data_IF_593616123257
#
_entry.id   IF_593616123257
#
_cell.length_a   1.000
_cell.length_b   1.000
_cell.length_c   1.000
_cell.angle_alpha   90.00
_cell.angle_beta   90.00
_cell.angle_gamma   90.00
#
_symmetry.space_group_name_H-M   'P 1'
#
loop_
_entity.id
_entity.type
_entity.pdbx_description
1 polymer ?
#
# COMPACT_ATOMS: atom_id res chain seq x y z
N UNK A 1 -15.93 7.77 -25.74
CA UNK A 1 -14.83 8.35 -25.23
C UNK A 1 -15.24 9.54 -25.68
N UNK A 2 -14.97 10.53 -24.14
CA UNK A 2 -15.48 11.71 -23.51
C UNK A 2 -15.22 12.67 -24.18
N UNK A 3 -15.29 13.42 -25.11
CA UNK A 3 -14.69 14.31 -25.90
C UNK A 3 -15.15 15.73 -25.15
N UNK A 4 -15.72 15.84 -24.41
CA UNK A 4 -16.06 16.81 -23.99
C UNK A 4 -14.79 17.13 -22.48
N UNK A 5 -14.91 15.82 -21.92
CA UNK A 5 -14.16 15.74 -21.00
C UNK A 5 -12.66 15.94 -21.25
N UNK A 6 -11.89 15.75 -22.33
CA UNK A 6 -10.90 15.92 -23.24
C UNK A 6 -10.54 17.43 -23.45
N UNK A 7 -11.59 17.87 -23.72
CA UNK A 7 -12.10 19.15 -24.14
C UNK A 7 -12.06 20.17 -23.23
N UNK A 8 -11.98 19.71 -21.76
CA UNK A 8 -11.99 20.94 -20.72
C UNK A 8 -10.91 20.35 -19.91
N UNK A 9 -10.32 19.71 -19.96
CA UNK A 9 -8.69 19.55 -19.88
C UNK A 9 -7.79 19.68 -20.86
N UNK A 10 -8.40 19.74 -21.83
CA UNK A 10 -7.21 20.41 -23.18
C UNK A 10 -7.38 22.41 -23.56
N UNK A 11 -8.82 22.51 -23.23
CA UNK A 11 -9.14 24.19 -23.19
C UNK A 11 -7.84 25.02 -22.49
N UNK A 12 -7.71 24.50 -21.19
CA UNK A 12 -6.84 25.56 -20.59
C UNK A 12 -7.43 26.21 -19.59
N UNK A 13 -8.81 26.52 -19.27
CA UNK A 13 -9.38 26.94 -18.78
C UNK A 13 -9.42 26.44 -17.41
N UNK A 14 -9.37 27.12 -16.35
CA UNK A 14 -8.67 26.41 -14.56
C UNK A 14 -9.40 25.91 -14.11
N UNK A 15 -10.40 26.66 -14.24
CA UNK A 15 -12.07 26.33 -13.40
C UNK A 15 -12.37 25.13 -14.04
N UNK A 16 -12.43 24.73 -15.62
CA UNK A 16 -13.26 23.49 -16.00
C UNK A 16 -12.58 22.57 -15.64
N UNK A 17 -11.13 22.71 -15.43
CA UNK A 17 -9.97 21.91 -15.38
C UNK A 17 -9.85 21.17 -13.66
N UNK A 18 -10.03 22.52 -13.00
CA UNK A 18 -10.66 22.02 -11.41
C UNK A 18 -11.63 21.41 -10.88
N UNK A 19 -12.94 21.23 -11.37
CA UNK A 19 -14.16 20.78 -11.89
C UNK A 19 -13.96 19.24 -11.80
N UNK A 20 -13.16 19.00 -12.94
CA UNK A 20 -13.16 17.59 -13.17
C UNK A 20 -12.48 17.07 -12.65
N UNK A 21 -11.21 17.37 -12.00
CA UNK A 21 -10.63 17.03 -11.38
C UNK A 21 -11.42 16.59 -10.03
N UNK A 22 -12.31 17.54 -9.67
CA UNK A 22 -12.79 17.58 -8.44
C UNK A 22 -13.80 16.16 -8.72
N UNK A 23 -14.56 16.08 -9.91
CA UNK A 23 -15.64 14.95 -9.77
C UNK A 23 -14.89 13.66 -10.10
N UNK A 24 -13.31 13.41 -10.49
CA UNK A 24 -13.08 12.29 -10.35
C UNK A 24 -12.43 11.72 -8.98
N UNK A 25 -11.68 13.02 -8.22
CA UNK A 25 -11.53 12.67 -6.90
C UNK A 25 -13.03 12.10 -6.59
N UNK A 26 -13.69 12.99 -6.37
CA UNK A 26 -15.71 11.82 -5.44
C UNK A 26 -15.66 10.25 -5.80
N UNK A 27 -15.52 9.89 -7.06
CA UNK A 27 -15.39 8.77 -8.10
C UNK A 27 -14.90 8.25 -6.98
N UNK A 28 -13.00 8.42 -6.78
CA UNK A 28 -12.19 7.52 -6.23
C UNK A 28 -12.30 7.62 -4.43
N UNK A 29 -13.13 8.46 -4.17
CA UNK A 29 -13.66 8.38 -2.64
C UNK A 29 -14.77 7.12 -2.73
N UNK A 30 -15.55 7.41 -3.12
CA UNK A 30 -16.97 6.25 -3.77
C UNK A 30 -16.32 5.35 -3.56
N UNK A 31 -15.13 4.92 -4.22
CA UNK A 31 -14.45 3.39 -4.50
C UNK A 31 -13.74 2.86 -3.23
N UNK A 32 -13.35 4.06 -2.84
CA UNK A 32 -12.62 3.93 -1.32
C UNK A 32 -13.30 3.02 -0.56
N UNK A 33 -14.50 4.06 -0.48
CA UNK A 33 -15.32 3.47 0.08
C UNK A 33 -15.84 2.16 0.26
N UNK A 34 -16.35 1.99 -1.26
CA UNK A 34 -16.84 0.89 -1.39
C UNK A 34 -15.88 -0.57 -1.19
N UNK A 35 -14.56 -0.10 -1.26
CA UNK A 35 -13.35 -1.36 -1.45
C UNK A 35 -13.34 -1.45 0.25
N UNK A 36 -14.06 -0.99 1.20
CA UNK A 36 -13.93 -1.25 2.92
C UNK A 36 -14.71 -1.89 3.21
N UNK A 37 -16.23 -2.22 2.14
CA UNK A 37 -17.12 -2.92 2.44
C UNK A 37 -16.75 -4.60 2.74
N UNK A 38 -17.10 -4.99 3.88
CA UNK A 38 -16.87 -5.83 4.39
C UNK A 38 -16.99 -7.45 4.01
N UNK A 39 -18.14 -7.19 2.57
CA UNK A 39 -18.67 -8.37 1.22
C UNK A 39 -17.62 -7.98 0.21
N UNK A 40 -16.96 -7.07 0.12
CA UNK A 40 -15.79 -6.76 -0.71
C UNK A 40 -14.91 -7.98 -1.02
N UNK A 41 -14.05 -8.97 -1.68
CA UNK A 41 -13.09 -9.58 -1.45
C UNK A 41 -11.90 -8.81 -2.10
N UNK A 42 -11.49 -7.85 -1.18
CA UNK A 42 -10.36 -6.94 -1.30
C UNK A 42 -9.57 -7.03 -0.01
N UNK A 43 -8.23 -7.61 -0.37
CA UNK A 43 -7.35 -7.07 1.39
C UNK A 43 -7.30 -5.57 1.45
N UNK A 44 -7.68 -4.71 1.88
CA UNK A 44 -7.79 -3.63 2.15
C UNK A 44 -6.29 -3.58 3.33
N UNK A 45 -5.63 -2.84 3.62
CA UNK A 45 -4.28 -2.51 3.89
C UNK A 45 -4.75 -2.57 5.47
N UNK A 46 -5.61 -2.12 5.96
CA UNK A 46 -6.00 -2.17 7.58
C UNK A 46 -6.22 -3.27 7.71
N UNK A 47 -7.12 -4.44 6.49
CA UNK A 47 -7.48 -5.82 7.11
C UNK A 47 -5.52 -6.71 6.99
N UNK A 48 -4.79 -6.62 5.80
CA UNK A 48 -3.78 -6.96 5.60
C UNK A 48 -3.13 -6.58 7.13
N UNK A 49 -2.72 -5.92 7.45
CA UNK A 49 -1.98 -5.32 8.96
C UNK A 49 -2.59 -6.20 10.17
N UNK A 50 -3.93 -6.38 10.11
CA UNK A 50 -4.49 -6.91 10.97
C UNK A 50 -4.30 -8.39 10.70
N UNK A 51 -4.05 -8.85 9.56
CA UNK A 51 -3.84 -10.61 9.44
C UNK A 51 -2.32 -10.95 10.17
N UNK A 52 -1.56 -9.86 9.44
CA UNK A 52 0.33 -9.86 9.27
C UNK A 52 0.12 -9.79 11.21
N UNK A 53 -0.72 -9.09 11.58
CA UNK A 53 -0.62 -8.71 13.18
C UNK A 53 -0.66 -10.02 14.05
N UNK A 54 -2.18 -10.82 13.67
CA UNK A 54 -2.35 -12.18 13.93
C UNK A 54 -1.21 -13.18 13.58
N UNK A 55 -0.40 -12.93 12.77
CA UNK A 55 0.86 -14.08 12.37
C UNK A 55 1.99 -13.29 13.09
N UNK A 56 2.29 -12.24 13.40
CA UNK A 56 3.10 -12.14 13.94
C UNK A 56 3.04 -12.44 15.93
N UNK A 57 1.96 -12.69 16.02
CA UNK A 57 1.55 -13.06 17.95
C UNK A 57 1.78 -14.64 17.51
N UNK A 58 1.90 -15.82 16.22
CA UNK A 58 2.52 -16.96 16.23
C UNK A 58 3.74 -17.29 16.44
N UNK A 59 4.21 -15.92 16.08
CA UNK A 59 5.91 -15.96 16.71
C UNK A 59 6.38 -15.74 18.22
N UNK A 60 5.46 -15.10 18.89
CA UNK A 60 5.93 -15.33 20.32
C UNK A 60 4.93 -16.56 21.15
N UNK A 61 4.32 -17.16 20.73
CA UNK A 61 3.72 -18.83 20.47
C UNK A 61 4.87 -19.74 20.46
N UNK A 62 5.72 -19.37 19.93
CA UNK A 62 6.73 -20.23 19.20
C UNK A 62 7.88 -20.10 19.13
N UNK A 63 8.44 -19.36 20.16
CA UNK A 63 9.48 -19.16 20.82
C UNK A 63 10.61 -17.76 19.94
N UNK A 64 9.73 -17.38 19.34
CA UNK A 64 10.61 -15.99 18.32
C UNK A 64 10.20 -14.59 18.40
N UNK A 65 9.80 -14.64 19.74
CA UNK A 65 9.38 -13.04 20.13
C UNK A 65 10.12 -11.83 19.78
N UNK A 66 11.43 -11.84 19.30
CA UNK A 66 11.93 -10.76 19.06
C UNK A 66 11.62 -10.39 17.51
N UNK A 67 11.28 -11.47 16.59
CA UNK A 67 10.86 -11.06 15.62
C UNK A 67 9.31 -11.32 15.63
N UNK A 68 8.87 -11.56 16.48
CA UNK A 68 7.77 -10.61 16.40
C UNK A 68 7.35 -9.05 16.62
N UNK A 69 8.59 -9.01 17.59
CA UNK A 69 8.09 -7.49 18.17
C UNK A 69 8.69 -6.16 16.90
N UNK A 70 9.49 -7.28 16.33
CA UNK A 70 10.14 -6.03 15.34
C UNK A 70 8.96 -6.18 14.29
N UNK A 71 8.30 -7.14 14.02
CA UNK A 71 7.05 -7.06 12.81
C UNK A 71 6.29 -6.56 13.33
N UNK A 72 5.80 -6.26 14.35
CA UNK A 72 4.68 -5.26 15.14
C UNK A 72 5.36 -4.07 15.23
N UNK A 73 6.48 -3.35 15.32
CA UNK A 73 7.17 -2.40 14.71
C UNK A 73 7.06 -1.48 13.64
N UNK A 74 7.06 -2.36 12.48
CA UNK A 74 7.01 -2.55 11.07
C UNK A 74 5.77 -2.40 10.79
N UNK A 75 4.70 -2.96 11.30
CA UNK A 75 3.36 -2.75 10.78
C UNK A 75 2.49 -1.56 12.12
N UNK A 76 3.19 -0.77 13.16
CA UNK A 76 3.03 0.25 14.07
C UNK A 76 3.63 1.31 13.01
N UNK A 77 4.14 1.33 11.99
CA UNK A 77 4.86 2.51 11.30
C UNK A 77 3.84 2.33 10.08
N UNK A 78 3.32 1.05 9.73
CA UNK A 78 2.66 1.12 8.35
C UNK A 78 1.14 1.87 8.74
N UNK A 79 0.54 1.55 9.92
CA UNK A 79 -0.63 2.12 10.44
C UNK A 79 -0.77 3.43 10.61
N UNK A 80 0.33 3.86 10.86
CA UNK A 80 0.50 6.05 10.66
C UNK A 80 0.77 6.36 8.79
N UNK A 81 1.23 5.42 8.07
CA UNK A 81 1.08 5.96 7.26
C UNK A 81 -0.22 5.56 6.56
N UNK A 82 -0.82 4.70 6.88
CA UNK A 82 -2.35 4.34 6.53
C UNK A 82 -3.48 4.94 7.51
N UNK A 83 -2.78 5.61 8.44
CA UNK A 83 -3.55 6.86 9.05
C UNK A 83 -3.53 8.61 7.76
N UNK A 84 -2.60 8.41 7.67
CA UNK A 84 -2.39 9.78 6.75
C UNK A 84 -3.41 8.98 5.45
N UNK A 85 -3.05 8.08 5.28
CA UNK A 85 -3.56 8.01 3.67
C UNK A 85 -5.14 8.60 4.13
N UNK A 86 -5.83 7.83 4.99
CA UNK A 86 -7.33 7.92 5.75
C UNK A 86 -7.56 9.15 5.87
N UNK A 87 -7.05 10.31 6.45
CA UNK A 87 -7.05 11.41 6.78
C UNK A 87 -7.07 12.34 5.59
N UNK A 88 -6.63 11.98 4.19
CA UNK A 88 -6.55 12.80 3.43
C UNK A 88 -7.91 12.47 2.05
N UNK A 89 -7.86 10.90 2.22
CA UNK A 89 -9.41 10.72 1.25
C UNK A 89 -10.58 11.73 2.49
N UNK A 90 -10.55 11.48 3.86
CA UNK A 90 -10.97 12.14 4.18
C UNK A 90 -11.43 13.77 4.18
N UNK A 91 -10.42 14.34 4.36
CA UNK A 91 -10.24 15.85 3.58
C UNK A 91 -11.38 15.89 1.96
N UNK A 92 -10.73 15.17 1.59
CA UNK A 92 -11.24 14.99 0.10
C UNK A 92 -12.80 15.09 0.24
N UNK A 93 -13.28 14.02 0.69
CA UNK A 93 -14.70 13.50 0.85
C UNK A 93 -15.64 14.54 0.93
N UNK A 94 -15.22 15.47 2.33
CA UNK A 94 -15.10 16.94 2.76
C UNK A 94 -15.62 17.66 2.35
N UNK A 95 -14.65 18.14 1.31
CA UNK A 95 -14.43 19.49 0.63
C UNK A 95 -15.70 19.84 -0.19
N UNK A 96 -16.17 20.87 -0.12
CA UNK A 96 -16.90 21.84 -1.36
C UNK A 96 -16.38 21.93 -1.85
N UNK A 97 -17.30 21.92 -3.23
CA UNK A 97 -16.69 22.49 -4.63
C UNK A 97 -15.25 23.76 -4.70
N UNK A 98 -15.49 24.85 -3.78
CA UNK A 98 -14.93 25.81 -3.66
C UNK A 98 -13.67 25.77 -3.37
N UNK A 99 -13.62 24.77 -2.32
CA UNK A 99 -11.71 24.49 -1.67
C UNK A 99 -11.59 23.19 -2.18
N UNK A 100 -12.48 22.36 -3.19
CA UNK A 100 -12.05 20.66 -3.52
C UNK A 100 -10.58 21.08 -4.03
N UNK A 101 -10.37 22.04 -4.96
CA UNK A 101 -8.67 21.91 -6.23
C UNK A 101 -7.68 21.99 -4.63
N UNK A 102 -7.49 22.76 -3.65
CA UNK A 102 -6.79 23.31 -3.06
C UNK A 102 -6.60 22.10 -2.10
N UNK A 103 -7.76 21.16 -1.35
CA UNK A 103 -7.52 20.00 -1.15
C UNK A 103 -7.15 19.29 -1.45
N UNK A 104 -7.20 18.52 -2.85
CA UNK A 104 -6.61 17.72 -3.98
C UNK A 104 -5.46 18.03 -3.46
N UNK A 105 -4.71 19.45 -3.55
CA UNK A 105 -3.06 19.72 -3.68
C UNK A 105 -2.69 19.68 -2.27
N UNK A 106 -3.30 20.13 -1.34
CA UNK A 106 -2.53 19.77 -0.03
C UNK A 106 -2.63 18.21 0.39
N UNK A 107 -3.55 17.26 0.04
CA UNK A 107 -4.02 15.98 0.39
C UNK A 107 -2.49 15.15 -0.19
N UNK A 108 -2.48 15.91 -1.76
CA UNK A 108 -1.39 14.98 -2.57
C UNK A 108 -0.15 15.87 -1.70
N UNK A 109 0.18 16.53 -1.32
CA UNK A 109 1.73 17.14 -1.03
C UNK A 109 2.02 16.53 0.59
N UNK A 110 0.65 16.14 1.24
CA UNK A 110 0.89 15.46 2.79
C UNK A 110 1.01 13.97 2.73
N UNK A 111 0.77 13.59 1.71
CA UNK A 111 1.19 11.90 1.11
C UNK A 111 2.14 11.61 0.72
N UNK A 112 2.38 12.86 -0.04
CA UNK A 112 4.19 12.65 -0.95
C UNK A 112 5.17 12.76 0.29
N UNK A 113 4.87 13.67 1.67
CA UNK A 113 5.95 14.25 2.51
C UNK A 113 5.67 12.83 3.19
N UNK A 114 4.47 11.52 3.69
CA UNK A 114 4.52 10.58 4.72
C UNK A 114 5.17 9.41 3.89
N UNK A 115 4.77 9.78 2.42
CA UNK A 115 6.03 8.39 1.92
C UNK A 115 7.17 8.89 1.76
N UNK A 116 8.19 9.82 1.95
CA UNK A 116 9.49 9.89 2.24
C UNK A 116 9.43 9.97 3.16
N UNK A 117 8.89 9.93 4.29
CA UNK A 117 8.98 9.93 5.90
C UNK A 117 8.81 8.49 6.63
N UNK A 118 8.17 7.73 5.26
CA UNK A 118 8.18 6.01 5.35
C UNK A 118 9.54 5.27 4.75
N UNK A 119 9.91 5.88 3.79
CA UNK A 119 11.45 5.54 3.01
C UNK A 119 12.50 5.69 4.27
N UNK A 120 12.53 6.94 4.75
CA UNK A 120 13.82 7.20 6.27
C UNK A 120 13.67 6.40 6.81
N UNK A 121 12.69 5.64 7.45
CA UNK A 121 12.66 4.91 8.18
C UNK A 121 13.23 3.48 8.48
N UNK A 122 14.07 3.89 9.24
CA UNK A 122 15.05 2.74 10.34
C UNK A 122 13.98 1.46 10.33
N UNK A 123 14.22 0.44 9.99
CA UNK A 123 13.39 -1.10 10.92
C UNK A 123 14.12 -1.97 11.96
N UNK A 124 15.91 -0.99 11.77
CA UNK A 124 16.42 -1.73 12.38
C UNK A 124 17.02 -3.63 11.87
N UNK A 125 17.89 -3.93 12.00
CA UNK A 125 18.40 -5.53 11.27
C UNK A 125 17.36 -6.43 12.06
N UNK A 126 16.90 -7.55 10.64
CA UNK A 126 16.09 -8.90 11.07
C UNK A 126 16.76 -9.49 12.23
N UNK A 127 15.68 -9.77 13.60
CA UNK A 127 16.23 -10.21 14.84
C UNK A 127 17.04 -11.87 14.29
N UNK A 128 17.83 -12.52 14.76
CA UNK A 128 18.17 -13.72 14.64
C UNK A 128 17.65 -14.79 14.57
N UNK A 129 17.20 -15.89 13.65
CA UNK A 129 16.74 -16.76 14.13
C UNK A 129 17.27 -17.81 14.84
N UNK A 130 16.59 -18.62 15.60
CA UNK A 130 17.77 -19.74 16.50
C UNK A 130 18.08 -20.72 15.85
N UNK A 131 18.71 -21.25 16.12
CA UNK A 131 19.88 -22.30 15.19
C UNK A 131 19.16 -24.00 14.55
N UNK A 132 17.96 -24.03 15.87
CA UNK A 132 17.33 -25.16 15.71
C UNK A 132 16.19 -25.15 14.75
N UNK A 133 16.05 -25.77 13.66
CA UNK A 133 14.70 -25.40 12.98
C UNK A 133 13.77 -25.72 13.77
N UNK A 134 12.82 -24.27 14.15
CA UNK A 134 11.37 -24.62 14.09
C UNK A 134 10.96 -24.02 13.04
N UNK A 135 9.87 -25.26 12.46
CA UNK A 135 9.15 -25.35 11.90
C UNK A 135 7.88 -24.09 11.79
N UNK A 136 7.82 -24.24 12.97
CA UNK A 136 6.60 -22.93 13.37
C UNK A 136 6.65 -21.31 13.26
N UNK A 137 7.95 -21.41 13.22
CA UNK A 137 8.55 -20.09 13.00
C UNK A 137 8.82 -19.77 11.47
N UNK A 138 9.47 -20.73 10.53
CA UNK A 138 8.98 -20.58 9.47
C UNK A 138 7.35 -20.36 8.42
N UNK A 139 6.57 -20.96 9.36
CA UNK A 139 5.14 -21.20 8.86
C UNK A 139 4.72 -20.00 9.17
N UNK A 140 4.98 -19.16 10.29
CA UNK A 140 4.43 -17.37 11.12
C UNK A 140 5.25 -16.94 10.07
N UNK A 141 6.60 -16.50 9.65
CA UNK A 141 6.95 -16.18 8.86
C UNK A 141 6.53 -15.95 7.74
N UNK A 142 6.08 -17.42 6.63
CA UNK A 142 5.58 -18.12 5.45
C UNK A 142 4.19 -16.99 5.25
N UNK A 143 2.95 -17.04 6.48
CA UNK A 143 1.79 -16.34 6.59
C UNK A 143 2.07 -15.25 6.45
N UNK A 144 2.97 -14.36 7.11
CA UNK A 144 3.44 -12.94 7.11
C UNK A 144 3.53 -12.54 5.79
N UNK A 145 4.39 -13.38 5.04
CA UNK A 145 4.84 -13.05 3.89
C UNK A 145 3.57 -13.10 2.48
N UNK A 146 2.78 -14.09 2.66
CA UNK A 146 1.88 -14.41 1.58
C UNK A 146 1.22 -13.42 2.01
N UNK A 147 0.15 -12.85 3.25
CA UNK A 147 -0.39 -12.01 3.26
C UNK A 147 -0.47 -10.67 2.62
N UNK A 148 0.87 -10.34 2.97
CA UNK A 148 1.79 -8.80 2.39
C UNK A 148 2.07 -9.37 0.92
N UNK A 149 2.36 -10.31 0.01
CA UNK A 149 2.30 -11.10 -1.13
C UNK A 149 0.61 -10.75 -1.91
N UNK A 150 0.01 -10.87 -1.50
CA UNK A 150 -1.44 -11.30 -1.83
C UNK A 150 -2.47 -10.01 -2.23
N UNK A 151 -1.57 -8.87 -1.79
CA UNK A 151 -2.59 -7.29 -2.13
C UNK A 151 -2.81 -7.14 -3.14
N UNK A 152 -3.81 -6.85 -3.56
CA UNK A 152 -4.59 -6.26 -4.88
C UNK A 152 -4.24 -4.59 -4.80
N UNK A 153 -3.14 -4.21 -5.48
CA UNK A 153 -2.42 -2.71 -5.99
C UNK A 153 -3.70 -2.00 -6.01
N UNK A 154 -4.05 -0.89 -5.63
CA UNK A 154 -4.92 0.10 -5.69
C UNK A 154 -4.89 0.70 -7.12
N UNK A 155 -3.85 0.80 -7.70
CA UNK A 155 -3.82 0.82 -9.19
C UNK A 155 -4.46 0.34 -10.18
N UNK A 156 -4.92 -1.41 -9.88
CA UNK A 156 -5.50 -1.82 -10.24
C UNK A 156 -6.98 -2.04 -9.94
N UNK A 157 -7.12 -1.46 -8.45
CA UNK A 157 -8.50 -0.98 -7.87
C UNK A 157 -9.35 0.19 -8.68
N UNK A 158 -8.51 1.04 -8.78
CA UNK A 158 -8.79 2.30 -9.57
C UNK A 158 -8.53 2.42 -11.13
N UNK A 159 -8.55 1.55 -11.68
CA UNK A 159 -8.38 1.33 -13.31
C UNK A 159 -9.53 2.23 -13.68
N UNK A 160 -10.08 2.28 -14.20
CA UNK A 160 -11.44 3.09 -15.50
C UNK A 160 -12.38 4.18 -13.81
N UNK A 161 -11.90 4.48 -12.53
CA UNK A 161 -12.67 4.96 -11.42
C UNK A 161 -12.12 6.16 -11.67
N UNK A 162 -13.37 7.00 -12.26
CA UNK A 162 -14.03 8.35 -12.20
C UNK A 162 -13.20 8.82 -13.41
N UNK A 163 -12.86 7.74 -14.63
CA UNK A 163 -12.22 8.23 -15.99
C UNK A 163 -11.30 9.01 -16.17
N UNK A 164 -10.93 9.27 -17.23
CA UNK A 164 -9.60 10.34 -17.10
C UNK A 164 -9.22 11.28 -16.10
N UNK A 165 -10.06 11.77 -15.77
CA UNK A 165 -9.71 12.70 -14.36
C UNK A 165 -9.24 12.44 -13.36
N UNK A 166 -9.34 11.08 -13.10
CA UNK A 166 -9.10 10.18 -11.74
C UNK A 166 -7.64 9.80 -11.89
N UNK A 167 -7.39 9.68 -13.23
CA UNK A 167 -5.96 9.06 -13.80
C UNK A 167 -5.22 9.79 -13.08
N UNK A 168 -4.05 9.11 -12.54
CA UNK A 168 -2.76 9.75 -11.85
C UNK A 168 -1.79 10.35 -12.61
N UNK A 169 -2.63 10.37 -13.90
CA UNK A 169 -1.29 11.58 -14.90
C UNK A 169 -2.03 12.99 -14.83
N UNK A 170 -3.55 13.03 -14.60
CA UNK A 170 -4.14 14.29 -14.46
C UNK A 170 -4.45 14.60 -12.91
N UNK A 171 -4.69 13.53 -12.44
CA UNK A 171 -5.07 13.73 -10.79
C UNK A 171 -3.67 13.64 -9.50
N UNK A 172 -3.24 14.74 -9.32
CA UNK A 172 -2.17 14.37 -8.29
C UNK A 172 -2.19 13.91 -6.97
N UNK A 173 -3.58 14.17 -6.42
CA UNK A 173 -3.87 13.39 -5.21
C UNK A 173 -3.75 11.58 -5.34
N UNK A 174 -4.69 11.43 -6.29
CA UNK A 174 -4.76 10.12 -6.62
C UNK A 174 -3.12 9.11 -7.43
N UNK A 175 -2.37 10.04 -7.92
CA UNK A 175 -1.16 9.67 -7.91
C UNK A 175 0.03 9.60 -6.43
N UNK A 176 -0.31 10.35 -5.84
CA UNK A 176 0.43 10.34 -4.52
C UNK A 176 -0.07 8.61 -3.98
N UNK A 177 -1.42 8.60 -4.06
CA UNK A 177 -2.04 7.73 -3.22
C UNK A 177 -1.43 6.12 -3.34
N UNK A 178 -1.18 6.22 -5.06
CA UNK A 178 -1.03 5.30 -5.82
C UNK A 178 0.98 4.88 -5.61
N UNK A 179 1.27 5.86 -5.69
CA UNK A 179 3.12 6.16 -5.26
C UNK A 179 3.17 5.80 -3.66
N UNK A 180 2.14 6.02 -3.09
CA UNK A 180 2.33 5.94 -1.32
C UNK A 180 2.70 4.28 -0.90
N UNK A 181 1.50 3.90 -1.79
CA UNK A 181 1.06 2.52 -1.57
C UNK A 181 2.19 1.80 -2.74
N UNK A 182 2.35 1.71 -3.26
CA UNK A 182 3.69 1.23 -4.35
C UNK A 182 5.14 1.27 -3.61
N UNK A 183 5.19 2.12 -2.78
CA UNK A 183 6.76 2.75 -2.02
C UNK A 183 6.76 1.49 -0.66
N UNK A 184 5.37 1.65 -0.26
CA UNK A 184 5.22 0.82 0.86
C UNK A 184 5.31 -1.13 0.56
N UNK A 185 4.40 -0.94 0.05
CA UNK A 185 4.03 -2.59 -0.80
C UNK A 185 5.91 -2.87 -1.09
N UNK A 186 6.56 -2.57 -2.03
CA UNK A 186 7.82 -3.05 -2.54
C UNK A 186 8.92 -2.95 -1.23
N UNK A 187 8.98 -1.92 -0.31
CA UNK A 187 9.49 -1.81 0.80
C UNK A 187 9.37 -3.45 1.77
N UNK A 188 7.87 -3.11 1.95
CA UNK A 188 7.76 -4.43 3.04
C UNK A 188 8.15 -5.72 2.20
N UNK A 189 7.53 -5.81 0.98
CA UNK A 189 7.88 -6.96 0.24
C UNK A 189 9.30 -7.51 0.60
N UNK A 190 10.44 -6.35 0.25
CA UNK A 190 11.74 -7.21 0.07
C UNK A 190 11.97 -7.18 1.89
N UNK A 191 11.38 -6.40 2.90
CA UNK A 191 12.08 -6.63 4.12
C UNK A 191 10.98 -8.19 4.74
N UNK A 192 10.24 -8.44 4.56
CA UNK A 192 9.74 -9.72 4.43
C UNK A 192 10.10 -11.12 3.42
N UNK A 193 10.35 -10.71 2.26
CA UNK A 193 10.94 -11.89 1.87
C UNK A 193 12.47 -12.20 2.45
N UNK A 194 13.60 -11.11 2.53
CA UNK A 194 14.43 -11.46 3.66
C UNK A 194 14.16 -12.03 4.94
N UNK A 195 13.09 -12.04 5.56
CA UNK A 195 12.36 -12.60 6.58
C UNK A 195 12.11 -14.18 6.61
N UNK A 196 11.68 -13.94 5.47
CA UNK A 196 11.67 -15.67 4.86
C UNK A 196 12.96 -16.31 4.67
N UNK A 197 13.67 -15.52 4.06
CA UNK A 197 14.83 -16.38 3.28
C UNK A 197 15.71 -17.10 4.54
N UNK A 198 15.87 -15.53 6.17
CA UNK A 198 16.05 -15.92 6.94
C UNK A 198 15.80 -17.15 7.98
N UNK A 199 14.21 -17.47 7.67
CA UNK A 199 14.29 -18.63 7.91
C UNK A 199 13.77 -19.92 8.09
N UNK A 200 14.47 -19.85 6.56
CA UNK A 200 14.94 -21.10 6.11
C UNK A 200 14.07 -21.60 5.06
N UNK A 201 13.49 -20.57 4.19
CA UNK A 201 12.50 -21.03 3.25
C UNK A 201 12.78 -21.62 1.62
N UNK A 202 14.57 -21.40 1.32
CA UNK A 202 15.14 -21.34 0.39
C UNK A 202 16.58 -22.16 0.63
N UNK A 203 16.78 -22.78 1.48
CA UNK A 203 17.42 -24.04 2.05
C UNK A 203 18.27 -24.75 0.84
N UNK A 204 19.10 -24.08 -0.09
CA UNK A 204 19.96 -25.23 -1.06
C UNK A 204 19.26 -25.83 -2.45
N UNK A 205 17.90 -25.78 -2.36
CA UNK A 205 17.09 -26.08 -3.54
C UNK A 205 16.83 -24.79 -4.45
N UNK A 206 17.51 -24.97 -5.79
CA UNK A 206 17.25 -23.77 -6.37
C UNK A 206 15.74 -23.72 -7.37
N UNK A 207 15.24 -24.75 -7.05
CA UNK A 207 13.55 -24.91 -7.78
C UNK A 207 12.42 -23.95 -6.71
N UNK A 208 13.12 -23.96 -5.22
CA UNK A 208 11.89 -23.05 -4.40
C UNK A 208 11.92 -21.48 -4.77
N UNK A 209 12.75 -20.90 -5.00
CA UNK A 209 12.18 -19.59 -5.59
C UNK A 209 11.98 -19.93 -6.90
N UNK A 210 11.80 -20.52 -7.74
CA UNK A 210 10.52 -21.11 -8.91
C UNK A 210 8.90 -20.21 -8.54
N UNK A 211 8.71 -20.04 -7.35
CA UNK A 211 7.36 -19.79 -6.99
C UNK A 211 7.26 -18.30 -6.26
N UNK A 212 8.21 -17.73 -6.36
CA UNK A 212 8.44 -16.70 -5.64
C UNK A 212 9.30 -15.45 -6.55
N UNK A 213 8.14 -14.07 -6.87
CA UNK A 213 9.45 -13.17 -7.48
C UNK A 213 10.11 -12.65 -6.29
N UNK A 214 11.56 -12.77 -6.93
CA UNK A 214 12.43 -11.60 -6.33
C UNK A 214 12.22 -10.33 -5.81
N UNK A 215 12.71 -9.44 -4.33
CA UNK A 215 12.25 -8.23 -4.63
C UNK A 215 12.73 -7.31 -5.72
N UNK A 216 13.48 -7.35 -6.58
CA UNK A 216 14.17 -6.72 -7.51
C UNK A 216 13.26 -7.36 -8.68
N UNK A 217 12.66 -7.96 -9.18
CA UNK A 217 11.50 -8.26 -10.24
C UNK A 217 10.21 -7.61 -10.24
N UNK A 218 9.88 -7.35 -8.70
CA UNK A 218 8.79 -7.31 -7.95
C UNK A 218 8.63 -5.43 -8.28
N UNK A 219 10.01 -4.68 -8.04
CA UNK A 219 10.60 -3.40 -7.87
C UNK A 219 10.45 -3.44 -9.90
N UNK A 220 10.21 -4.36 -10.64
CA UNK A 220 10.73 -4.04 -12.24
C UNK A 220 9.28 -3.87 -12.54
N UNK A 221 8.26 -5.14 -12.26
CA UNK A 221 7.07 -5.09 -12.77
C UNK A 221 6.07 -3.93 -12.04
N UNK A 222 6.26 -3.04 -11.24
CA UNK A 222 5.92 -1.60 -10.80
C UNK A 222 6.30 -0.48 -10.97
N UNK A 223 7.38 -0.29 -11.86
CA UNK A 223 7.91 1.12 -12.46
C UNK A 223 7.30 0.67 -13.95
#
# INVERSE_FOLDING_TARGET
>A
MDTQLQSAIASGDDASHAAVIGAGSRAVVERITHLREPWVLNIDADATIESIDQHAMKLFERGAPEIGEWVRRILGHWRRQRSCFNLTVDAVARADDAELNRVILASADCIRRATFAFLDLDFGPIPPVSNDPFYGVLLAVGEIFTTHRDQVPLRVQFDCVGGLAANPGHNPWVAALIDQELVIYCRLYRVFFQLLEQAGMFDDRDDDREFFYTPDEVDRQTR
#
